data_IF_490292757461
#
_entry.id   IF_490292757461
#
_cell.length_a   1.000
_cell.length_b   1.000
_cell.length_c   1.000
_cell.angle_alpha   90.00
_cell.angle_beta   90.00
_cell.angle_gamma   90.00
#
_symmetry.space_group_name_H-M   'P 1'
#
loop_
_entity.id
_entity.type
_entity.pdbx_description
1 polymer ?
#
# COMPACT_ATOMS: atom_id res chain seq x y z
N UNK A 1 -12.81 18.12 -3.09
CA UNK A 1 -11.50 18.66 -2.30
C UNK A 1 -10.74 17.29 -1.92
N UNK A 2 -9.40 16.93 -2.24
CA UNK A 2 -8.78 15.85 -1.94
C UNK A 2 -9.07 15.85 0.23
N UNK A 3 -9.01 17.04 0.64
CA UNK A 3 -9.25 17.11 1.89
C UNK A 3 -10.32 16.27 2.46
N UNK A 4 -11.62 16.37 1.60
CA UNK A 4 -13.40 15.54 1.69
C UNK A 4 -12.93 14.20 1.56
N UNK A 5 -11.84 13.78 0.52
CA UNK A 5 -11.57 12.22 0.00
C UNK A 5 -10.96 11.90 1.44
N UNK A 6 -9.92 12.13 1.87
CA UNK A 6 -9.09 11.88 2.90
C UNK A 6 -9.83 11.55 4.07
N UNK A 7 -10.81 12.48 4.56
CA UNK A 7 -11.95 12.36 5.58
C UNK A 7 -13.05 11.33 5.33
N UNK A 8 -13.55 11.11 3.66
CA UNK A 8 -14.62 10.30 3.92
C UNK A 8 -13.42 8.65 4.09
N UNK A 9 -12.49 8.41 3.86
CA UNK A 9 -11.86 7.70 3.67
C UNK A 9 -11.61 7.14 5.11
N UNK A 10 -11.15 8.24 5.93
CA UNK A 10 -11.03 7.85 8.02
C UNK A 10 -12.34 7.76 8.43
N UNK A 11 -13.39 8.17 7.67
CA UNK A 11 -14.95 8.12 8.34
C UNK A 11 -15.72 6.93 9.04
N UNK A 12 -16.20 6.48 10.15
CA UNK A 12 -16.86 5.37 10.86
C UNK A 12 -17.65 4.60 9.26
N UNK A 13 -18.43 5.17 8.83
CA UNK A 13 -19.04 4.45 7.59
C UNK A 13 -18.17 3.49 6.89
N UNK A 14 -17.10 4.30 6.30
CA UNK A 14 -15.77 3.94 5.66
C UNK A 14 -14.98 2.47 6.12
N UNK A 15 -14.58 2.79 7.52
CA UNK A 15 -13.82 1.86 8.33
C UNK A 15 -14.91 0.56 8.28
N UNK A 16 -15.88 0.73 8.62
CA UNK A 16 -16.83 -0.49 8.99
C UNK A 16 -17.00 -1.65 7.78
N UNK A 17 -17.05 -0.36 6.32
CA UNK A 17 -17.11 -1.21 5.21
C UNK A 17 -15.43 -2.36 4.80
N UNK A 18 -14.50 -1.60 5.47
CA UNK A 18 -13.14 -2.29 5.32
C UNK A 18 -13.10 -3.32 6.02
N UNK A 19 -13.95 -3.59 7.48
CA UNK A 19 -13.64 -4.47 8.55
C UNK A 19 -15.16 -5.43 7.96
N UNK A 20 -16.19 -5.44 7.10
CA UNK A 20 -16.89 -6.42 6.49
C UNK A 20 -16.13 -6.97 5.67
N UNK A 21 -15.18 -5.94 4.43
CA UNK A 21 -14.57 -6.63 3.25
C UNK A 21 -13.31 -7.34 3.74
N UNK A 22 -12.34 -7.27 4.85
CA UNK A 22 -11.27 -7.70 4.96
C UNK A 22 -11.35 -8.97 6.22
N UNK A 23 -11.87 -8.74 7.22
CA UNK A 23 -12.08 -9.56 8.10
C UNK A 23 -11.47 -9.03 9.40
N UNK A 24 -11.31 -7.90 9.05
CA UNK A 24 -10.26 -7.17 10.60
C UNK A 24 -11.54 -6.17 11.14
N UNK A 25 -11.15 -6.17 12.16
CA UNK A 25 -12.64 -5.81 13.42
C UNK A 25 -11.65 -4.70 13.67
N UNK A 26 -12.82 -3.25 14.10
CA UNK A 26 -12.09 -2.19 15.16
C UNK A 26 -10.58 -1.39 14.37
N UNK A 27 -10.91 -1.16 13.05
CA UNK A 27 -9.94 -0.47 12.06
C UNK A 27 -9.83 0.63 12.74
N UNK A 28 -8.70 1.39 12.97
CA UNK A 28 -8.53 3.14 12.94
C UNK A 28 -7.64 3.47 12.42
N UNK A 29 -7.62 4.76 11.61
CA UNK A 29 -7.41 5.67 10.70
C UNK A 29 -5.81 6.08 11.22
N UNK A 30 -5.30 6.59 10.22
CA UNK A 30 -3.86 7.08 10.74
C UNK A 30 -3.83 8.74 10.23
N UNK A 31 -5.03 9.64 11.30
CA UNK A 31 -4.60 11.35 10.92
C UNK A 31 -3.56 12.29 10.57
N UNK A 32 -2.64 11.16 10.80
CA UNK A 32 -1.24 12.16 10.84
C UNK A 32 -0.46 11.80 9.38
N UNK A 33 -1.00 10.88 8.82
CA UNK A 33 -0.76 10.48 7.08
C UNK A 33 0.61 9.73 7.73
N UNK A 34 1.18 8.94 8.60
CA UNK A 34 2.36 8.62 9.01
C UNK A 34 3.11 7.72 7.84
N UNK A 35 3.91 8.29 6.95
CA UNK A 35 4.09 7.09 5.67
C UNK A 35 3.06 7.30 4.43
N UNK A 36 1.86 7.48 4.51
CA UNK A 36 0.79 7.76 3.85
C UNK A 36 0.96 9.25 3.38
N UNK A 37 -0.64 9.50 2.52
CA UNK A 37 -0.61 11.02 2.21
C UNK A 37 -0.21 10.62 0.51
N UNK A 38 -0.32 12.01 -0.23
CA UNK A 38 -0.10 11.68 -1.64
C UNK A 38 1.22 11.16 -2.15
N UNK A 39 1.34 10.27 -3.19
CA UNK A 39 3.21 9.93 -3.64
C UNK A 39 2.44 10.47 -5.08
N UNK A 40 3.77 10.39 -5.34
CA UNK A 40 4.24 11.25 -6.76
C UNK A 40 5.10 10.08 -6.82
N UNK A 41 5.68 9.59 -7.96
CA UNK A 41 6.81 9.07 -8.67
C UNK A 41 7.51 9.43 -10.20
N UNK A 42 8.38 9.76 -10.49
CA UNK A 42 8.95 10.34 -11.52
C UNK A 42 9.01 9.36 -12.41
N UNK A 43 9.57 9.51 -14.15
CA UNK A 43 10.64 8.55 -14.57
C UNK A 43 11.39 8.55 -14.13
N UNK A 44 11.67 7.00 -14.10
CA UNK A 44 12.65 6.12 -13.84
C UNK A 44 12.70 6.01 -12.08
N UNK A 45 11.64 6.35 -11.53
CA UNK A 45 11.85 5.58 -10.25
C UNK A 45 11.21 4.34 -9.95
N UNK A 46 11.83 3.73 -8.85
CA UNK A 46 11.14 2.50 -8.68
C UNK A 46 10.65 2.37 -6.96
N UNK A 47 9.94 1.25 -6.91
CA UNK A 47 9.93 0.98 -5.22
C UNK A 47 10.04 -0.44 -5.42
N UNK A 48 11.25 -0.70 -4.28
CA UNK A 48 11.74 -2.28 -4.35
C UNK A 48 10.91 -2.71 -3.97
N UNK A 49 10.53 -4.33 -3.73
CA UNK A 49 9.86 -5.02 -3.03
C UNK A 49 10.14 -5.45 -2.19
N UNK A 50 9.27 -5.24 -0.54
CA UNK A 50 9.20 -4.96 0.96
C UNK A 50 7.83 -5.46 1.21
N UNK A 51 8.01 -5.88 2.45
CA UNK A 51 6.66 -5.70 3.25
C UNK A 51 7.84 -4.60 4.22
N UNK A 52 6.19 -3.72 4.59
CA UNK A 52 5.83 -2.52 5.13
C UNK A 52 6.30 -2.73 6.87
N UNK A 53 6.66 -1.65 7.53
CA UNK A 53 6.69 -1.86 8.69
C UNK A 53 5.38 -1.72 9.66
N UNK A 54 5.07 -2.30 10.94
CA UNK A 54 4.16 -3.19 11.25
C UNK A 54 3.35 -2.25 12.70
N UNK A 55 3.96 -1.38 13.08
CA UNK A 55 3.76 -0.78 13.96
C UNK A 55 3.53 1.09 13.51
N UNK A 56 2.52 1.78 14.13
CA UNK A 56 2.67 2.94 14.09
C UNK A 56 3.57 3.91 15.26
N UNK A 57 4.61 4.14 14.54
CA UNK A 57 5.53 4.94 16.08
C UNK A 57 5.01 5.59 16.78
N UNK A 58 5.28 5.50 18.12
CA UNK A 58 4.35 6.19 19.01
C UNK A 58 3.26 5.94 19.89
N UNK A 59 2.49 5.13 18.60
CA UNK A 59 0.55 4.21 19.41
C UNK A 59 0.93 2.90 19.86
N UNK A 60 1.90 2.47 19.04
CA UNK A 60 1.81 0.66 19.31
C UNK A 60 0.56 -0.16 18.51
N UNK A 61 0.20 1.16 17.72
CA UNK A 61 -0.78 0.11 17.13
C UNK A 61 -0.44 -0.23 15.83
N UNK A 62 -1.20 -1.69 15.84
CA UNK A 62 -0.70 -2.66 14.74
C UNK A 62 -1.08 -2.40 13.32
N UNK A 63 -0.31 -1.80 12.55
CA UNK A 63 -0.99 -1.97 10.80
C UNK A 63 -1.23 -3.20 9.83
N UNK A 64 -2.91 -2.95 9.74
CA UNK A 64 -3.71 -4.06 9.10
C UNK A 64 -3.75 -3.88 7.65
N UNK A 65 -3.98 -2.61 7.17
CA UNK A 65 -4.34 -2.24 5.82
C UNK A 65 -3.84 -1.48 5.09
N UNK A 66 -3.23 -1.59 3.92
CA UNK A 66 -3.06 -0.02 3.04
C UNK A 66 -4.73 -0.40 2.02
N UNK A 67 -4.34 1.14 1.77
CA UNK A 67 -5.49 1.35 0.32
C UNK A 67 -4.72 2.77 -0.28
N UNK A 68 -4.57 2.08 -1.86
CA UNK A 68 -4.54 2.92 -2.50
C UNK A 68 -5.03 3.65 -3.23
N UNK A 69 -5.28 4.49 -3.97
CA UNK A 69 -6.31 5.19 -4.75
C UNK A 69 -5.12 6.03 -6.08
N UNK A 70 -5.44 5.03 -6.84
CA UNK A 70 -4.54 6.36 -8.21
C UNK A 70 -5.43 7.25 -8.98
N UNK A 71 -4.62 8.45 -8.99
CA UNK A 71 -4.88 9.30 -9.47
C UNK A 71 -4.40 9.89 -10.83
N UNK A 72 -4.27 8.85 -11.47
CA UNK A 72 -3.58 8.97 -12.68
C UNK A 72 -4.56 9.52 -14.22
N UNK A 73 -5.02 10.53 -14.53
CA UNK A 73 -5.98 10.55 -15.53
C UNK A 73 -6.02 9.75 -16.39
N UNK A 74 -4.99 8.93 -16.84
CA UNK A 74 -4.73 8.28 -18.18
C UNK A 74 -2.96 7.12 -17.64
N UNK A 75 -3.17 6.34 -17.91
CA UNK A 75 -1.85 5.53 -18.13
C UNK A 75 -2.02 4.12 -19.28
N UNK A 76 -0.93 4.36 -19.81
CA UNK A 76 -0.49 3.44 -20.94
C UNK A 76 0.30 1.97 -20.49
N UNK A 77 0.14 0.70 -20.15
CA UNK A 77 0.40 -0.12 -19.94
C UNK A 77 2.27 -0.39 -20.18
N UNK A 78 2.35 0.32 -21.26
CA UNK A 78 4.04 0.32 -21.59
C UNK A 78 5.16 1.39 -20.90
N UNK A 79 4.38 1.79 -19.65
CA UNK A 79 4.40 3.07 -18.80
C UNK A 79 5.17 1.68 -17.91
N UNK A 80 4.84 0.95 -17.74
CA UNK A 80 4.61 0.36 -16.63
C UNK A 80 4.29 0.79 -15.33
N UNK A 81 4.97 0.41 -13.69
CA UNK A 81 4.88 1.42 -12.44
C UNK A 81 3.35 0.53 -12.32
N UNK A 82 3.12 -0.70 -12.46
CA UNK A 82 1.96 -1.67 -11.64
C UNK A 82 2.64 -1.67 -10.35
N UNK A 83 1.88 -1.89 -9.04
CA UNK A 83 1.54 -2.41 -8.03
C UNK A 83 2.28 -3.91 -7.88
N UNK A 84 2.89 -4.48 -7.93
CA UNK A 84 3.47 -5.98 -7.63
C UNK A 84 2.58 -6.54 -6.36
N UNK A 85 2.19 -7.75 -6.61
CA UNK A 85 1.68 -8.51 -5.07
C UNK A 85 2.92 -9.75 -4.68
N UNK A 86 3.54 -10.12 -4.55
CA UNK A 86 4.21 -11.23 -4.13
C UNK A 86 3.90 -12.39 -3.43
N UNK A 87 3.93 -13.82 -3.55
CA UNK A 87 3.95 -14.41 -2.90
C UNK A 87 4.41 -14.59 -0.92
N UNK A 88 4.29 -15.11 0.01
CA UNK A 88 4.95 -15.62 0.67
C UNK A 88 6.38 -15.60 1.04
N UNK A 89 6.77 -16.50 0.34
CA UNK A 89 8.32 -17.08 0.11
C UNK A 89 9.13 -16.18 -1.14
N UNK A 90 8.68 -15.50 -1.74
CA UNK A 90 8.94 -14.50 -2.61
C UNK A 90 9.40 -15.37 -3.93
N UNK A 91 8.81 -16.48 -4.58
CA UNK A 91 8.98 -17.15 -5.35
C UNK A 91 8.32 -16.97 -6.74
N UNK A 92 7.10 -15.85 -6.73
CA UNK A 92 6.40 -15.46 -7.52
C UNK A 92 5.35 -14.21 -7.43
N UNK A 93 5.49 -12.94 -8.11
CA UNK A 93 4.33 -12.15 -8.38
C UNK A 93 3.07 -12.80 -8.20
N UNK A 94 2.20 -12.35 -7.62
CA UNK A 94 1.25 -13.37 -7.66
C UNK A 94 -0.34 -12.61 -8.39
N UNK A 95 -0.01 -11.12 -8.44
CA UNK A 95 -0.65 -10.20 -8.93
C UNK A 95 -0.14 -8.83 -9.11
N UNK A 96 -0.38 -8.10 -10.51
CA UNK A 96 0.29 -7.26 -11.12
C UNK A 96 -0.84 -6.48 -11.38
N UNK A 97 -1.22 -5.01 -10.87
CA UNK A 97 -1.94 -3.75 -10.81
C UNK A 97 -1.70 -2.56 -11.40
N UNK A 98 -2.68 -2.40 -12.27
CA UNK A 98 -2.14 -1.25 -13.25
C UNK A 98 -2.52 -0.07 -12.16
N UNK A 99 -1.31 1.23 -12.75
CA UNK A 99 -1.83 2.86 -11.75
C UNK A 99 -3.29 3.39 -12.35
N UNK A 100 -4.24 2.83 -12.74
CA UNK A 100 -5.59 3.30 -13.68
C UNK A 100 -6.05 4.51 -12.70
N UNK A 101 -6.43 5.24 -13.12
CA UNK A 101 -7.39 6.75 -12.18
C UNK A 101 -8.57 6.29 -11.69
N UNK A 102 -8.81 6.40 -10.83
CA UNK A 102 -9.94 5.48 -9.92
C UNK A 102 -9.62 4.06 -9.19
N UNK A 103 -8.82 4.00 -10.12
CA UNK A 103 -8.85 2.24 -9.29
C UNK A 103 -8.57 2.41 -7.76
N UNK A 104 -8.88 2.17 -6.98
CA UNK A 104 -8.60 1.78 -5.38
C UNK A 104 -8.25 0.24 -4.90
N UNK A 105 -7.38 -0.11 -4.45
CA UNK A 105 -6.64 -0.97 -4.03
C UNK A 105 -6.30 -1.21 -2.89
N UNK A 106 -7.06 -2.46 -2.32
CA UNK A 106 -6.75 -2.52 -0.58
C UNK A 106 -6.22 -3.68 -0.38
N UNK A 107 -4.63 -3.90 0.40
CA UNK A 107 -4.52 -5.24 0.63
C UNK A 107 -4.11 -5.55 2.34
N UNK A 108 -4.24 -6.47 2.88
CA UNK A 108 -3.53 -6.18 3.80
C UNK A 108 -2.20 -6.92 4.50
N UNK A 109 -1.48 -6.18 5.03
CA UNK A 109 0.00 -5.91 5.42
C UNK A 109 0.29 -6.80 6.82
N UNK A 110 1.14 -7.35 6.53
CA UNK A 110 1.75 -8.85 7.35
C UNK A 110 3.43 -8.64 7.19
N UNK A 111 3.94 -9.43 8.10
CA UNK A 111 5.55 -9.25 8.39
C UNK A 111 5.67 -9.73 6.48
N UNK A 112 4.79 -10.59 6.02
CA UNK A 112 5.24 -11.48 4.49
C UNK A 112 4.73 -11.20 3.48
N UNK A 113 3.91 -10.06 3.79
CA UNK A 113 3.11 -9.29 2.47
C UNK A 113 3.90 -8.55 1.31
N UNK A 114 4.69 -9.28 0.89
CA UNK A 114 5.75 -8.30 0.01
C UNK A 114 4.98 -7.52 -0.94
N UNK A 115 5.32 -6.78 -1.72
CA UNK A 115 4.57 -5.99 -2.50
C UNK A 115 5.81 -4.89 -2.57
N UNK A 116 5.58 -4.35 -3.93
CA UNK A 116 5.87 -3.13 -4.50
C UNK A 116 5.91 -2.23 -5.99
N UNK A 117 6.79 -1.69 -6.59
CA UNK A 117 6.74 -1.10 -8.35
C UNK A 117 8.59 -1.59 -8.17
N UNK A 118 9.12 -2.56 -8.59
CA UNK A 118 10.36 -2.70 -8.83
C UNK A 118 10.92 -2.30 -10.11
N UNK A 119 9.80 -2.38 -10.77
CA UNK A 119 10.69 -1.71 -12.56
C UNK A 119 10.50 -0.08 -12.37
N UNK A 120 11.26 0.26 -13.29
CA UNK A 120 11.78 1.67 -13.45
C UNK A 120 10.55 2.16 -14.26
N UNK A 121 9.90 3.22 -14.00
CA UNK A 121 9.03 3.86 -14.48
C UNK A 121 9.32 4.59 -16.13
N UNK A 122 8.74 3.91 -17.04
CA UNK A 122 9.03 4.53 -18.34
C UNK A 122 8.22 5.77 -19.29
N UNK A 123 7.18 6.56 -17.90
CA UNK A 123 6.47 7.80 -18.60
C UNK A 123 7.26 8.53 -19.38
N UNK A 124 6.66 9.21 -19.93
CA UNK A 124 7.31 10.20 -20.56
C UNK A 124 7.62 11.68 -20.10
N UNK A 125 8.21 12.67 -20.12
CA UNK A 125 8.75 13.36 -19.49
C UNK A 125 7.40 14.39 -18.90
N UNK A 126 7.43 14.76 -17.76
CA UNK A 126 5.79 15.49 -17.67
C UNK A 126 4.50 14.65 -16.90
N UNK A 127 4.76 13.69 -17.48
CA UNK A 127 4.14 12.26 -16.65
C UNK A 127 4.61 11.92 -15.49
N UNK A 128 3.45 11.40 -14.33
CA UNK A 128 4.18 10.91 -13.24
C UNK A 128 2.86 10.03 -12.62
N UNK A 129 2.82 8.96 -12.07
CA UNK A 129 2.51 8.06 -11.47
C UNK A 129 2.32 8.31 -10.06
N UNK A 130 0.68 8.65 -10.07
CA UNK A 130 0.02 9.37 -8.50
C UNK A 130 -0.55 8.75 -7.86
N UNK A 131 -0.93 8.39 -6.20
CA UNK A 131 -2.04 7.85 -5.34
C UNK A 131 -1.80 8.38 -4.62
N UNK A 132 -2.96 8.43 -3.94
CA UNK A 132 -3.34 8.47 -2.42
C UNK A 132 -3.50 7.34 -1.53
N UNK A 133 -2.04 7.19 -0.33
CA UNK A 133 -1.60 6.09 -0.03
C UNK A 133 -2.49 6.36 1.49
N UNK A 134 -3.03 5.32 2.10
CA UNK A 134 -3.77 5.41 3.79
C UNK A 134 -3.74 4.33 4.26
N UNK A 135 -3.51 4.13 5.56
CA UNK A 135 -3.01 3.03 5.92
C UNK A 135 -3.83 2.62 7.69
N UNK A 136 -4.53 1.61 7.62
CA UNK A 136 -5.47 1.58 8.56
C UNK A 136 -4.87 0.50 9.47
N UNK A 137 -4.95 0.80 11.04
CA UNK A 137 -4.49 0.46 11.78
C UNK A 137 -5.47 -0.43 12.96
N UNK A 138 -5.17 -1.28 14.01
CA UNK A 138 -5.70 -1.65 14.79
C UNK A 138 -5.16 -2.09 16.23
N UNK A 139 -5.72 -2.01 17.44
CA UNK A 139 -5.27 -2.44 18.84
C UNK A 139 -5.05 -3.37 18.98
N UNK A 140 -4.03 -4.02 18.55
CA UNK A 140 -3.43 -5.62 18.20
C UNK A 140 -4.02 -6.43 17.04
N UNK A 141 -2.96 -7.51 16.91
CA UNK A 141 -3.59 -8.50 15.86
C UNK A 141 -4.30 -9.87 16.69
N UNK A 142 -4.81 -10.66 15.95
CA UNK A 142 -5.35 -11.97 16.24
C UNK A 142 -4.04 -12.62 16.39
N UNK A 143 -3.86 -13.45 17.50
CA UNK A 143 -2.31 -14.54 17.93
C UNK A 143 -1.39 -14.87 16.66
N UNK A 144 -2.05 -15.59 15.75
CA UNK A 144 -1.70 -16.08 14.75
C UNK A 144 -1.10 -15.30 13.53
N UNK A 145 -1.03 -13.91 14.04
CA UNK A 145 -0.42 -13.00 12.88
C UNK A 145 0.31 -11.93 13.81
N UNK A 146 0.79 -12.88 15.28
CA UNK A 146 1.43 -11.76 15.81
C UNK A 146 2.93 -12.05 15.52
N UNK A 147 4.04 -10.67 15.93
CA UNK A 147 5.73 -11.32 15.41
C UNK A 147 6.02 -9.95 16.54
N UNK A 148 7.33 -9.87 16.33
CA UNK A 148 8.31 -8.95 16.19
C UNK A 148 8.32 -7.43 15.57
N UNK A 149 8.01 -6.43 16.13
CA UNK A 149 8.32 -5.45 15.67
C UNK A 149 9.36 -4.73 14.73
N UNK A 150 9.22 -4.34 13.51
CA UNK A 150 10.07 -4.10 12.63
C UNK A 150 9.36 -3.22 11.92
N UNK A 151 10.88 -2.71 11.20
CA UNK A 151 10.55 -1.47 10.03
C UNK A 151 10.26 -1.97 8.74
N UNK A 152 10.51 -1.55 7.62
CA UNK A 152 10.23 -1.71 6.51
C UNK A 152 11.46 -3.09 5.79
N UNK A 153 10.69 -4.09 5.78
CA UNK A 153 11.46 -5.27 5.47
C UNK A 153 11.53 -5.51 4.22
N UNK A 154 12.77 -5.42 3.00
CA UNK A 154 13.39 -5.18 1.68
C UNK A 154 13.60 -6.61 0.99
N UNK A 155 13.05 -7.15 0.07
CA UNK A 155 13.50 -7.84 -0.46
C UNK A 155 13.92 -8.09 -2.16
N UNK A 156 14.66 -9.14 -2.32
CA UNK A 156 15.14 -8.98 -3.65
C UNK A 156 14.41 -9.98 -4.44
N UNK A 157 14.35 -9.60 -5.60
CA UNK A 157 13.72 -10.53 -6.98
C UNK A 157 14.13 -11.63 -6.75
N UNK A 158 13.13 -12.97 -6.87
CA UNK A 158 14.02 -13.90 -7.86
C UNK A 158 14.94 -13.23 -9.06
N UNK A 159 16.02 -13.35 -9.54
CA UNK A 159 16.73 -13.55 -10.30
C UNK A 159 17.28 -12.01 -10.72
N UNK A 160 17.23 -11.04 -9.26
CA UNK A 160 17.87 -10.24 -9.48
C UNK A 160 19.30 -10.56 -8.41
N UNK A 161 20.60 -10.19 -8.84
CA UNK A 161 21.71 -10.31 -7.85
C UNK A 161 22.38 -8.89 -7.55
#
# INVERSE_FOLDING_TARGET
>A
TLRGLVQAFNAGPFLRYLDCLTGSAGLLPDPHLTGGGLHQYLPGAELRVHADFNKLPGYGLDRRLNLLLYLNPTWDDSWGGELELWDRDMHACVQRIAPIGNRCVVFSTTRDSYHGMPDPLRCPDGVTRRSLALYYYSNGRPEHERGPDHSTLWQTRPGEA
#
